data_IF_470210099029
#
_entry.id   IF_470210099029
#
_cell.length_a   1.000
_cell.length_b   1.000
_cell.length_c   1.000
_cell.angle_alpha   90.00
_cell.angle_beta   90.00
_cell.angle_gamma   90.00
#
_symmetry.space_group_name_H-M   'P 1'
#
loop_
_entity.id
_entity.type
_entity.pdbx_description
1 polymer ?
#
# COMPACT_ATOMS: atom_id res chain seq x y z
N UNK A 1 -2.90 15.04 18.87
CA UNK A 1 -3.00 13.84 17.83
C UNK A 1 -4.45 12.37 18.97
N UNK A 2 -5.07 12.51 18.28
CA UNK A 2 -6.35 12.02 19.15
C UNK A 2 -5.99 10.46 18.27
N UNK A 3 -6.16 9.45 19.56
CA UNK A 3 -5.83 7.95 19.51
C UNK A 3 -6.57 7.73 18.44
N UNK A 4 -6.14 7.10 17.26
CA UNK A 4 -6.96 6.02 16.57
C UNK A 4 -8.06 5.06 17.28
N UNK A 5 -7.49 4.39 18.37
CA UNK A 5 -8.39 3.38 18.86
C UNK A 5 -9.68 4.43 19.68
N UNK A 6 -9.43 5.03 20.20
CA UNK A 6 -10.48 6.05 20.72
C UNK A 6 -11.23 6.73 19.82
N UNK A 7 -10.99 6.67 18.71
CA UNK A 7 -12.30 7.09 17.66
C UNK A 7 -13.21 6.14 16.71
N UNK A 8 -12.33 5.21 17.19
CA UNK A 8 -12.71 3.48 16.19
C UNK A 8 -13.93 3.11 17.39
N UNK A 9 -13.41 3.31 18.94
CA UNK A 9 -14.54 2.98 20.04
C UNK A 9 -16.10 3.57 19.39
N UNK A 10 -15.65 4.90 19.44
CA UNK A 10 -17.39 6.12 19.03
C UNK A 10 -17.72 5.51 17.96
N UNK A 11 -17.23 4.90 16.80
CA UNK A 11 -17.79 5.16 15.49
C UNK A 11 -18.29 3.63 16.02
N UNK A 12 -17.72 2.81 16.80
CA UNK A 12 -18.56 1.22 16.81
C UNK A 12 -19.51 1.44 18.01
N UNK A 13 -19.79 2.10 18.75
CA UNK A 13 -20.84 2.65 19.42
C UNK A 13 -22.17 2.94 18.89
N UNK A 14 -22.12 3.88 17.81
CA UNK A 14 -22.98 4.28 17.04
C UNK A 14 -23.51 3.53 15.82
N UNK A 15 -22.85 2.57 15.58
CA UNK A 15 -22.88 1.60 14.40
C UNK A 15 -24.20 0.55 15.37
N UNK A 16 -23.71 0.20 16.54
CA UNK A 16 -24.30 -0.47 17.58
C UNK A 16 -26.45 -0.51 17.42
N UNK A 17 -26.27 0.93 17.24
CA UNK A 17 -27.56 1.82 17.19
C UNK A 17 -28.67 1.53 15.96
N UNK A 18 -28.17 1.39 14.86
CA UNK A 18 -28.67 1.68 13.83
C UNK A 18 -28.72 0.62 12.96
N UNK A 19 -30.45 -0.33 12.77
CA UNK A 19 -30.45 -1.54 11.92
C UNK A 19 -30.49 -1.79 10.49
N UNK A 20 -29.95 -0.73 10.06
CA UNK A 20 -29.84 -0.89 8.35
C UNK A 20 -28.56 -1.00 7.82
N UNK A 21 -28.87 -1.92 6.82
CA UNK A 21 -27.64 -2.76 6.27
C UNK A 21 -26.32 -1.91 5.34
N UNK A 22 -27.29 -0.30 4.91
CA UNK A 22 -26.81 0.28 4.25
C UNK A 22 -25.56 1.60 5.48
N UNK A 23 -26.29 1.63 6.47
CA UNK A 23 -25.58 2.12 7.73
C UNK A 23 -24.22 1.26 8.11
N UNK A 24 -24.19 -0.08 8.01
CA UNK A 24 -23.37 -0.69 8.23
C UNK A 24 -22.38 -0.49 7.29
N UNK A 25 -22.67 -0.93 6.08
CA UNK A 25 -22.33 -0.63 4.79
C UNK A 25 -21.42 0.53 4.96
N UNK A 26 -22.06 1.73 5.08
CA UNK A 26 -21.51 2.92 5.25
C UNK A 26 -20.26 3.35 6.53
N UNK A 27 -20.79 2.67 7.80
CA UNK A 27 -19.65 2.76 9.00
C UNK A 27 -18.75 2.02 8.62
N UNK A 28 -18.72 1.05 8.39
CA UNK A 28 -17.59 -0.09 7.80
C UNK A 28 -16.50 0.88 6.79
N UNK A 29 -17.20 1.71 5.95
CA UNK A 29 -16.03 2.43 5.31
C UNK A 29 -15.60 3.65 6.09
N UNK A 30 -16.21 3.98 7.18
CA UNK A 30 -15.86 5.39 7.71
C UNK A 30 -14.65 4.43 8.64
N UNK A 31 -15.18 3.70 9.16
CA UNK A 31 -13.50 3.03 9.94
C UNK A 31 -12.22 3.07 9.02
N UNK A 32 -12.81 2.72 7.91
CA UNK A 32 -11.56 1.72 7.02
C UNK A 32 -10.97 3.00 6.51
N UNK A 33 -11.91 3.89 6.25
CA UNK A 33 -11.28 5.09 5.95
C UNK A 33 -10.14 5.99 6.89
N UNK A 34 -11.10 6.28 8.28
CA UNK A 34 -10.30 6.54 9.27
C UNK A 34 -8.73 5.91 9.88
N UNK A 35 -8.92 4.20 9.33
CA UNK A 35 -7.48 3.23 9.84
C UNK A 35 -6.44 4.29 8.65
N UNK A 36 -7.34 4.46 7.30
CA UNK A 36 -5.87 4.49 6.09
C UNK A 36 -5.66 5.77 6.22
N UNK A 37 -6.52 6.74 7.04
CA UNK A 37 -6.10 8.09 7.34
C UNK A 37 -4.92 8.26 9.03
N UNK A 38 -4.89 7.26 8.95
CA UNK A 38 -3.95 7.19 10.16
C UNK A 38 -2.21 6.45 9.50
N UNK A 39 -2.77 5.88 8.80
CA UNK A 39 -1.78 4.73 7.98
C UNK A 39 -0.91 5.92 6.85
N UNK A 40 -1.05 7.10 6.61
CA UNK A 40 -0.93 7.59 5.19
C UNK A 40 0.88 7.20 4.58
N UNK A 41 1.65 7.44 5.44
CA UNK A 41 3.02 6.60 4.70
C UNK A 41 2.78 5.25 4.20
N UNK A 42 1.89 4.04 4.51
CA UNK A 42 2.10 3.05 3.74
C UNK A 42 1.24 3.37 2.64
N UNK A 43 0.32 4.29 1.96
CA UNK A 43 -0.03 4.40 0.87
C UNK A 43 1.02 4.88 0.52
N UNK A 44 1.66 5.64 0.68
CA UNK A 44 2.88 6.76 -0.03
C UNK A 44 3.63 6.02 -0.49
N UNK A 45 4.16 4.68 0.60
CA UNK A 45 4.91 3.45 -0.01
C UNK A 45 4.36 2.49 -1.41
N UNK A 46 2.93 2.94 -1.05
CA UNK A 46 2.74 1.74 -2.21
C UNK A 46 2.49 2.41 -3.31
N UNK A 47 2.41 4.00 -3.33
CA UNK A 47 2.56 4.36 -4.15
C UNK A 47 3.80 5.10 -5.11
N UNK A 48 4.69 4.85 -4.00
CA UNK A 48 6.28 5.30 -4.66
C UNK A 48 7.05 3.84 -5.36
N UNK A 49 6.50 2.50 -4.52
CA UNK A 49 7.12 1.38 -5.26
C UNK A 49 5.99 1.18 -6.20
N UNK A 50 5.14 1.55 -6.84
CA UNK A 50 4.16 1.33 -7.81
C UNK A 50 4.79 2.14 -8.74
N UNK A 51 5.07 3.56 -8.99
CA UNK A 51 5.80 4.48 -10.01
C UNK A 51 6.73 3.98 -9.94
N UNK A 52 8.19 2.86 -9.20
CA UNK A 52 9.05 2.41 -9.79
C UNK A 52 8.80 1.02 -10.97
N UNK A 53 7.42 0.28 -11.14
CA UNK A 53 7.48 -0.90 -11.49
C UNK A 53 6.59 -0.02 -12.75
N UNK A 54 5.75 0.53 -12.77
CA UNK A 54 4.80 1.39 -14.03
C UNK A 54 5.73 2.08 -15.01
N UNK A 55 6.87 2.91 -14.28
CA UNK A 55 7.56 3.89 -15.02
C UNK A 55 8.98 3.39 -16.10
N UNK A 56 9.01 2.33 -15.87
CA UNK A 56 9.73 1.71 -16.68
C UNK A 56 9.71 0.00 -16.81
N UNK A 57 9.10 -0.80 -18.14
CA UNK A 57 9.06 -2.34 -18.30
C UNK A 57 10.60 -3.04 -17.78
N UNK A 58 11.79 -2.30 -17.92
CA UNK A 58 12.91 -2.16 -17.55
C UNK A 58 12.53 -3.35 -16.14
N UNK A 59 12.17 -2.10 -15.08
CA UNK A 59 12.26 -2.19 -13.77
C UNK A 59 11.26 -3.62 -13.67
N UNK A 60 10.36 -4.02 -14.61
CA UNK A 60 9.61 -5.13 -13.98
C UNK A 60 9.96 -6.37 -14.49
N UNK A 61 10.93 -5.88 -15.84
CA UNK A 61 11.63 -7.57 -16.18
C UNK A 61 12.87 -7.50 -14.90
N UNK A 62 13.51 -6.94 -14.31
CA UNK A 62 14.21 -6.54 -12.96
C UNK A 62 13.79 -7.45 -12.08
N UNK A 63 12.83 -6.85 -12.10
CA UNK A 63 11.85 -7.79 -10.89
C UNK A 63 11.17 -9.07 -11.40
N UNK A 64 10.83 -9.55 -12.35
CA UNK A 64 10.35 -10.95 -12.85
C UNK A 64 11.51 -11.92 -12.50
N UNK A 65 12.91 -11.37 -12.87
CA UNK A 65 13.92 -12.39 -13.09
C UNK A 65 14.35 -12.38 -11.83
N UNK A 66 14.38 -11.59 -10.72
CA UNK A 66 14.79 -11.59 -9.05
C UNK A 66 13.71 -12.16 -8.07
N UNK A 67 12.49 -12.65 -8.70
CA UNK A 67 10.98 -12.84 -8.11
C UNK A 67 10.34 -13.17 -8.98
N UNK A 68 10.79 -14.56 -10.02
CA UNK A 68 9.57 -15.15 -11.06
C UNK A 68 8.45 -15.91 -10.66
N UNK A 69 8.70 -16.08 -9.34
CA UNK A 69 6.93 -16.86 -9.03
C UNK A 69 6.32 -15.66 -8.36
N UNK A 70 6.01 -14.65 -8.42
CA UNK A 70 5.75 -13.43 -7.35
C UNK A 70 5.08 -12.63 -9.05
N UNK A 71 3.58 -12.62 -8.89
CA UNK A 71 2.44 -12.02 -9.79
C UNK A 71 3.56 -11.00 -10.11
N UNK A 72 2.89 -10.23 -11.22
CA UNK A 72 3.07 -8.59 -11.45
C UNK A 72 2.10 -7.82 -10.28
N UNK A 73 2.77 -6.47 -10.13
CA UNK A 73 1.93 -5.63 -9.41
C UNK A 73 0.83 -5.17 -9.52
N UNK A 74 -0.60 -5.52 -8.82
CA UNK A 74 -1.28 -4.48 -9.91
C UNK A 74 -1.90 -3.57 -10.47
N UNK A 75 -1.99 -3.79 -11.97
CA UNK A 75 -2.12 -2.43 -12.54
C UNK A 75 -3.23 -1.27 -11.87
N UNK A 76 -3.37 -0.09 -12.04
CA UNK A 76 -4.42 0.89 -11.80
C UNK A 76 -5.48 0.68 -12.83
N UNK A 77 -6.37 0.22 -11.64
CA UNK A 77 -7.77 0.03 -12.27
C UNK A 77 -8.30 1.22 -12.22
N UNK A 78 -8.66 2.14 -13.10
CA UNK A 78 -9.47 3.42 -12.60
C UNK A 78 -10.40 2.78 -12.38
N UNK A 79 -11.42 3.12 -11.24
CA UNK A 79 -12.28 2.91 -10.42
C UNK A 79 -12.12 2.42 -9.31
N UNK A 80 -12.63 3.02 -7.94
CA UNK A 80 -13.25 3.07 -6.49
C UNK A 80 -12.03 1.69 -5.25
N UNK A 81 -12.27 2.51 -4.30
CA UNK A 81 -11.30 1.89 -3.23
C UNK A 81 -11.99 0.77 -3.16
N UNK A 82 -12.38 -0.51 -3.67
CA UNK A 82 -12.55 -1.62 -3.50
C UNK A 82 -11.57 -2.50 -4.32
N UNK A 83 -10.12 -1.76 -5.20
CA UNK A 83 -9.46 -2.17 -5.71
C UNK A 83 -8.24 -2.10 -5.58
N UNK A 84 -8.54 -1.37 -3.84
CA UNK A 84 -7.31 -0.41 -3.45
C UNK A 84 -6.90 -1.82 -1.89
N UNK A 85 -7.63 -2.67 -1.95
CA UNK A 85 -7.55 -3.47 -0.94
C UNK A 85 -6.31 -4.47 -1.88
N UNK A 86 -7.00 -4.91 -2.86
CA UNK A 86 -5.76 -5.97 -3.40
C UNK A 86 -4.21 -5.79 -3.55
N UNK A 87 -4.54 -4.23 -3.92
CA UNK A 87 -3.24 -3.98 -3.87
C UNK A 87 -2.47 -3.57 -2.50
N UNK A 88 -3.30 -3.49 -1.59
CA UNK A 88 -3.01 -3.38 -0.12
C UNK A 88 -2.35 -4.90 0.09
N UNK A 89 -2.58 -6.02 -0.01
CA UNK A 89 -2.79 -7.04 0.40
C UNK A 89 -1.80 -7.62 -0.63
N UNK A 90 -1.31 -6.77 -2.15
CA UNK A 90 -0.27 -7.97 -2.52
C UNK A 90 0.70 -7.00 -1.97
N UNK A 91 0.87 -5.89 -1.70
CA UNK A 91 1.98 -5.03 -1.39
C UNK A 91 2.99 -5.52 0.57
N UNK A 92 1.37 -6.11 1.21
CA UNK A 92 1.89 -6.47 2.26
C UNK A 92 2.43 -8.06 2.19
N UNK A 93 1.89 -8.77 1.01
CA UNK A 93 1.77 -10.02 0.79
C UNK A 93 3.51 -10.37 0.65
N UNK A 94 3.55 -9.21 0.16
CA UNK A 94 5.17 -9.44 -1.00
C UNK A 94 6.15 -8.67 -0.49
N UNK A 95 6.10 -7.93 0.41
CA UNK A 95 6.93 -6.53 1.28
C UNK A 95 8.26 -7.01 1.33
N UNK A 96 8.55 -8.13 1.91
CA UNK A 96 9.78 -8.20 1.79
C UNK A 96 10.68 -8.44 0.64
N UNK A 97 10.29 -9.25 -0.42
CA UNK A 97 10.77 -9.46 -2.04
C UNK A 97 10.60 -7.85 -2.37
N UNK A 98 9.77 -7.75 -2.51
CA UNK A 98 9.43 -6.16 -3.03
C UNK A 98 10.88 -5.14 -2.45
N UNK A 99 11.06 -4.97 -0.87
CA UNK A 99 11.83 -4.44 -0.16
C UNK A 99 13.01 -4.74 -0.79
N UNK A 100 13.75 -6.23 -0.81
CA UNK A 100 14.74 -6.49 -1.49
C UNK A 100 15.12 -6.39 -2.94
N UNK A 101 13.86 -6.14 -3.82
CA UNK A 101 14.60 -5.82 -5.31
C UNK A 101 14.29 -4.68 -5.20
N UNK A 102 13.82 -3.33 -4.29
CA UNK A 102 13.59 -1.98 -4.75
C UNK A 102 15.47 -1.25 -3.95
N UNK A 103 15.28 -2.09 -2.72
CA UNK A 103 16.88 -1.96 -1.53
C UNK A 103 18.38 -2.80 -2.52
N UNK A 104 18.02 -3.95 -2.74
CA UNK A 104 19.66 -4.49 -2.87
C UNK A 104 19.85 -4.55 -4.17
N UNK A 105 18.75 -4.30 -4.77
CA UNK A 105 19.31 -4.80 -6.23
C UNK A 105 19.88 -3.92 -7.34
N UNK A 106 21.07 -4.02 -8.45
CA UNK A 106 21.82 -3.16 -8.45
C UNK A 106 21.11 -2.39 -9.91
N UNK A 107 20.10 -2.81 -10.28
CA UNK A 107 19.77 -2.76 -11.26
C UNK A 107 18.34 -1.13 -10.80
N UNK A 108 18.26 -1.39 -9.90
CA UNK A 108 17.37 0.01 -8.56
C UNK A 108 18.16 1.18 -7.99
N UNK A 109 19.60 1.63 -9.12
CA UNK A 109 19.98 2.80 -8.66
C UNK A 109 19.51 4.39 -8.53
N UNK A 110 19.33 4.91 -7.05
CA UNK A 110 18.91 5.89 -6.92
C UNK A 110 18.92 7.21 -7.78
N UNK A 111 20.35 7.24 -8.63
CA UNK A 111 20.90 8.18 -9.27
C UNK A 111 20.13 7.93 -10.71
N UNK A 112 19.59 6.74 -11.01
CA UNK A 112 18.88 6.74 -12.71
C UNK A 112 17.22 6.98 -12.74
N UNK A 113 16.82 7.18 -11.66
CA UNK A 113 15.33 8.10 -11.46
C UNK A 113 14.63 7.97 -10.15
N UNK A 114 14.02 9.66 -9.99
CA UNK A 114 13.59 9.77 -8.87
C UNK A 114 12.67 8.96 -8.51
N UNK A 115 11.83 8.29 -9.25
CA UNK A 115 11.11 7.11 -8.57
C UNK A 115 11.67 6.09 -7.82
N UNK A 116 13.30 5.82 -8.02
CA UNK A 116 13.91 4.82 -7.28
C UNK A 116 14.06 5.46 -5.79
N UNK A 117 14.89 6.41 -6.06
CA UNK A 117 15.48 7.22 -4.57
C UNK A 117 14.04 7.65 -4.02
N UNK A 118 12.63 7.86 -4.49
CA UNK A 118 11.87 8.37 -3.52
C UNK A 118 11.19 6.98 -3.18
N UNK A 119 11.17 5.66 -3.68
CA UNK A 119 10.96 4.51 -3.10
C UNK A 119 11.67 4.24 -1.56
N UNK A 120 13.11 3.93 -2.11
CA UNK A 120 14.02 3.51 -1.50
C UNK A 120 13.93 4.53 -0.06
N UNK A 121 14.17 6.01 -0.14
CA UNK A 121 13.72 6.59 1.63
C UNK A 121 12.42 6.20 2.11
N UNK A 122 11.14 5.58 1.71
CA UNK A 122 10.12 5.54 2.07
C UNK A 122 10.31 3.91 2.89
N UNK A 123 11.01 2.82 2.23
CA UNK A 123 11.39 1.77 3.13
C UNK A 123 12.08 1.66 4.30
N UNK A 124 11.44 1.20 5.67
CA UNK A 124 12.56 1.30 6.69
C UNK A 124 13.19 0.35 6.65
N UNK A 125 14.25 1.23 6.84
CA UNK A 125 15.97 0.65 6.96
C UNK A 125 15.94 -0.73 7.53
N UNK A 126 15.21 -0.76 8.85
CA UNK A 126 14.93 -1.82 9.73
C UNK A 126 13.84 -2.16 10.04
N UNK A 127 12.99 -3.23 10.26
CA UNK A 127 12.05 -3.61 11.09
C UNK A 127 12.43 -4.53 12.52
N UNK A 128 12.29 -4.20 13.62
CA UNK A 128 12.30 -4.43 14.83
C UNK A 128 11.39 -5.74 14.85
#
# INVERSE_FOLDING_TARGET
>A
MTDCAATMCVVGRSLQEHGCNMIYMHALHLVAETIRHCFLEVDALIASSKKVFLKSPKHLHAFHSRCPNIPEPPQPILIRWEHGWRQLFYYAKYFEQIKAVILESLEFNPNEAGAIKDSQTKFPRHIC
#
